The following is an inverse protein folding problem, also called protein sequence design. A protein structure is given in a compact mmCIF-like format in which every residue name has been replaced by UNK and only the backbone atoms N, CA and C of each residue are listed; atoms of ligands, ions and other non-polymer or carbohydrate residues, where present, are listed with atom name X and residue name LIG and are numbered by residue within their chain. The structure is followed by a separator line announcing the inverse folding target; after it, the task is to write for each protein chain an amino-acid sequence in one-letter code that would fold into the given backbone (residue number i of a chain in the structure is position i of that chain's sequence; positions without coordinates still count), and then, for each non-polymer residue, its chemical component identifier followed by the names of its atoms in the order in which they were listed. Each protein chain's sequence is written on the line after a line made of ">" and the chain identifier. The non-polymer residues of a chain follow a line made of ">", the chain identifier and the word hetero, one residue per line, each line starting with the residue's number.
data_IF_599765234860
#
_entry.id   IF_599765234860
#
_cell.length_a   1.000
_cell.length_b   1.000
_cell.length_c   1.000
_cell.angle_alpha   90.00
_cell.angle_beta   90.00
_cell.angle_gamma   90.00
#
_symmetry.space_group_name_H-M   'P 1'
#
loop_
_entity.id
_entity.type
_entity.pdbx_description
1 polymer ?
#
# COMPACT_ATOMS: atom_id res chain seq x y z
N UNK A 1 -51.34 -54.07 27.42
CA UNK A 1 -50.72 -52.90 26.41
C UNK A 1 -50.99 -53.26 24.67
N UNK A 2 -51.59 -52.87 24.28
CA UNK A 2 -51.77 -53.04 22.79
C UNK A 2 -51.05 -51.79 21.87
N UNK A 3 -49.88 -52.46 21.76
CA UNK A 3 -48.70 -51.71 20.59
C UNK A 3 -49.64 -50.52 19.72
N UNK A 4 -49.66 -49.36 19.75
CA UNK A 4 -49.78 -48.74 18.87
C UNK A 4 -49.20 -48.43 17.42
N UNK A 5 -49.74 -49.47 16.68
CA UNK A 5 -49.20 -49.61 15.21
C UNK A 5 -50.00 -49.08 14.41
N UNK A 6 -49.49 -47.69 13.97
CA UNK A 6 -50.49 -46.55 13.32
C UNK A 6 -49.87 -46.87 11.47
N UNK A 7 -51.15 -46.87 11.09
CA UNK A 7 -51.05 -47.34 9.32
C UNK A 7 -49.61 -46.69 8.58
N UNK A 8 -48.78 -46.92 7.85
CA UNK A 8 -48.11 -46.45 7.38
C UNK A 8 -48.79 -44.91 6.40
N UNK A 9 -48.27 -43.71 7.04
CA UNK A 9 -49.29 -42.47 6.19
C UNK A 9 -47.96 -42.03 5.03
N UNK A 10 -48.81 -41.01 4.56
CA UNK A 10 -47.94 -41.04 3.19
C UNK A 10 -46.35 -40.06 3.69
N UNK A 11 -46.44 -39.46 5.17
CA UNK A 11 -45.29 -38.90 5.26
C UNK A 11 -44.00 -40.40 5.71
N UNK A 12 -44.50 -41.18 6.30
CA UNK A 12 -43.61 -42.37 6.17
C UNK A 12 -42.72 -42.88 4.94
N UNK A 13 -43.81 -43.10 4.27
CA UNK A 13 -43.04 -43.49 2.56
C UNK A 13 -41.99 -42.12 2.37
N UNK A 14 -42.56 -41.14 2.02
CA UNK A 14 -41.58 -40.01 1.84
C UNK A 14 -40.24 -40.01 2.27
N UNK A 15 -40.21 -40.15 3.91
CA UNK A 15 -39.10 -40.27 4.25
C UNK A 15 -38.41 -41.56 4.16
N UNK A 16 -38.35 -42.26 3.32
CA UNK A 16 -37.96 -43.85 2.69
C UNK A 16 -36.57 -43.18 1.96
N UNK A 17 -36.96 -41.97 0.91
CA UNK A 17 -36.39 -41.98 -0.19
C UNK A 17 -36.16 -40.26 -0.27
N UNK A 18 -35.57 -39.74 1.39
CA UNK A 18 -35.01 -38.40 1.03
C UNK A 18 -33.84 -38.71 1.51
N UNK A 19 -33.01 -38.47 1.07
CA UNK A 19 -31.53 -38.57 1.44
C UNK A 19 -31.08 -38.17 2.55
N UNK A 20 -30.91 -39.05 3.67
CA UNK A 20 -30.97 -38.97 4.98
C UNK A 20 -30.18 -37.41 5.72
N UNK A 21 -30.64 -37.04 6.59
CA UNK A 21 -30.15 -35.65 6.86
C UNK A 21 -28.59 -34.99 7.04
N UNK A 22 -28.72 -34.01 7.02
CA UNK A 22 -27.58 -33.33 6.93
C UNK A 22 -26.48 -33.66 7.88
N UNK A 23 -25.77 -34.61 7.98
CA UNK A 23 -24.58 -35.19 8.71
C UNK A 23 -23.29 -34.97 7.66
N UNK A 24 -22.95 -33.67 7.39
CA UNK A 24 -22.03 -33.33 6.87
C UNK A 24 -20.94 -33.56 7.60
N UNK A 25 -20.17 -34.60 6.85
CA UNK A 25 -18.50 -35.26 7.36
C UNK A 25 -17.84 -34.20 7.60
N UNK A 26 -17.05 -33.90 8.80
CA UNK A 26 -16.10 -32.84 9.43
C UNK A 26 -15.39 -32.54 8.20
N UNK A 27 -15.13 -31.40 7.38
CA UNK A 27 -14.31 -31.17 6.96
C UNK A 27 -13.36 -31.28 7.44
N UNK A 28 -11.77 -32.18 7.00
CA UNK A 28 -10.85 -31.90 7.96
C UNK A 28 -10.02 -30.90 7.89
N UNK A 29 -9.72 -30.17 9.21
CA UNK A 29 -9.34 -28.85 10.04
C UNK A 29 -7.58 -28.81 8.77
N UNK A 30 -7.20 -29.93 8.24
CA UNK A 30 -5.81 -29.69 8.02
C UNK A 30 -5.44 -28.87 6.65
N UNK A 31 -6.66 -28.97 5.48
CA UNK A 31 -6.30 -28.10 4.88
C UNK A 31 -6.20 -26.27 5.12
N UNK A 32 -6.71 -25.33 6.44
CA UNK A 32 -6.17 -24.53 7.05
C UNK A 32 -4.97 -24.56 7.71
N UNK A 33 -4.54 -25.33 8.18
CA UNK A 33 -3.28 -25.36 8.40
C UNK A 33 -2.02 -25.46 7.70
N UNK A 34 -2.41 -26.27 7.03
CA UNK A 34 -1.46 -26.92 5.97
C UNK A 34 -0.37 -25.03 5.06
N UNK A 35 -1.14 -24.02 5.07
CA UNK A 35 0.07 -22.98 4.71
C UNK A 35 0.72 -22.73 5.74
N UNK A 36 0.30 -22.51 7.14
CA UNK A 36 0.84 -22.01 7.79
C UNK A 36 1.91 -22.82 8.26
N UNK A 37 1.97 -24.48 8.43
CA UNK A 37 2.98 -25.21 8.70
C UNK A 37 3.71 -25.29 7.40
N UNK A 38 3.61 -24.94 6.10
CA UNK A 38 4.59 -24.85 4.76
C UNK A 38 5.48 -23.57 5.53
N UNK A 39 4.50 -22.46 5.79
CA UNK A 39 6.01 -20.98 5.85
C UNK A 39 6.47 -21.14 6.92
N UNK A 40 5.85 -22.22 8.42
CA UNK A 40 7.08 -21.93 9.68
C UNK A 40 8.31 -23.31 8.92
N UNK A 41 8.16 -24.30 7.55
CA UNK A 41 9.31 -24.91 6.97
C UNK A 41 10.14 -24.20 6.52
N UNK A 42 9.41 -23.21 5.42
CA UNK A 42 10.15 -22.89 4.36
C UNK A 42 10.80 -21.68 4.89
N UNK A 43 10.35 -20.88 5.36
CA UNK A 43 11.36 -19.94 6.48
C UNK A 43 12.47 -20.06 7.30
N UNK A 44 12.55 -20.90 7.73
CA UNK A 44 13.88 -21.15 8.49
C UNK A 44 15.00 -22.50 7.59
N UNK A 45 14.29 -22.50 6.12
CA UNK A 45 15.23 -22.97 5.39
C UNK A 45 15.74 -22.25 4.36
N UNK A 46 14.84 -21.17 3.86
CA UNK A 46 15.47 -19.72 3.60
C UNK A 46 16.71 -19.22 4.18
N UNK A 47 16.38 -18.77 5.42
CA UNK A 47 17.48 -18.16 6.15
C UNK A 47 18.98 -18.69 6.48
N UNK A 48 18.70 -20.42 6.62
CA UNK A 48 19.89 -21.01 6.24
C UNK A 48 20.53 -20.99 4.69
N UNK A 49 19.87 -21.02 3.79
CA UNK A 49 20.51 -20.89 2.46
C UNK A 49 21.01 -19.46 2.31
N UNK A 50 20.60 -18.34 2.98
CA UNK A 50 21.22 -17.23 2.77
C UNK A 50 22.50 -17.00 3.45
N UNK A 51 22.98 -17.57 4.66
CA UNK A 51 23.65 -17.70 5.39
C UNK A 51 24.68 -18.66 5.11
N UNK A 52 24.48 -19.61 4.36
CA UNK A 52 25.36 -20.09 3.88
C UNK A 52 25.91 -19.71 2.10
N UNK A 53 25.16 -18.86 1.66
CA UNK A 53 25.75 -18.16 0.46
C UNK A 53 26.48 -16.58 0.77
N UNK A 54 26.53 -15.57 1.81
CA UNK A 54 26.75 -15.11 2.33
C UNK A 54 28.04 -15.48 3.23
N UNK A 55 28.45 -16.82 3.75
CA UNK A 55 29.64 -17.31 4.30
C UNK A 55 30.63 -17.60 3.22
N UNK A 56 30.28 -17.97 1.97
CA UNK A 56 30.89 -18.03 0.63
C UNK A 56 31.62 -17.04 -0.01
N UNK A 57 31.16 -15.73 -0.04
CA UNK A 57 31.04 -14.53 -0.81
C UNK A 57 31.55 -13.39 0.31
N UNK A 58 31.83 -13.81 1.57
CA UNK A 58 32.40 -12.96 2.66
C UNK A 58 33.92 -12.38 2.53
N UNK A 59 34.21 -11.49 1.29
CA UNK A 59 35.51 -10.49 1.18
C UNK A 59 35.28 -9.32 2.48
N UNK A 60 35.51 -9.12 3.14
CA UNK A 60 35.13 -7.97 4.21
C UNK A 60 35.40 -6.80 3.58
N UNK A 61 34.49 -5.61 3.81
CA UNK A 61 35.08 -4.38 4.60
C UNK A 61 33.82 -3.55 4.64
N UNK A 62 33.84 -2.91 5.88
CA UNK A 62 33.32 -2.13 6.57
C UNK A 62 33.82 -1.07 6.37
N UNK A 63 33.73 0.56 5.98
CA UNK A 63 33.42 1.51 6.74
C UNK A 63 32.69 2.44 7.91
N UNK A 64 32.62 2.85 8.88
CA UNK A 64 32.56 3.60 10.01
C UNK A 64 32.27 5.66 9.55
N UNK A 65 31.56 5.97 9.38
CA UNK A 65 31.14 7.63 9.44
C UNK A 65 32.33 8.15 9.83
N UNK A 66 32.81 9.41 9.73
CA UNK A 66 33.17 10.61 9.82
C UNK A 66 32.47 11.56 8.87
N UNK A 67 31.96 12.75 9.91
CA UNK A 67 31.98 13.90 9.58
C UNK A 67 33.35 14.90 10.48
N UNK A 68 33.88 15.92 9.44
CA UNK A 68 34.13 17.32 9.85
C UNK A 68 35.02 18.05 9.15
N UNK A 69 34.19 19.50 9.26
CA UNK A 69 34.57 20.60 8.45
C UNK A 69 35.82 21.23 8.07
N UNK A 70 36.33 21.61 6.88
CA UNK A 70 36.87 23.07 6.97
C UNK A 70 37.02 23.62 5.08
N UNK A 71 36.79 24.58 5.36
CA UNK A 71 36.70 25.60 3.85
C UNK A 71 37.94 26.71 4.56
N UNK A 72 38.07 27.67 4.04
CA UNK A 72 37.71 28.63 2.64
C UNK A 72 39.42 29.13 2.16
N UNK A 73 38.90 29.70 0.78
CA UNK A 73 39.79 30.66 -0.05
C UNK A 73 40.36 30.08 -1.33
N UNK A 74 40.56 30.87 -2.37
CA UNK A 74 40.12 32.26 -2.44
C UNK A 74 39.30 32.33 -4.34
N UNK A 75 38.44 32.99 -4.67
CA UNK A 75 38.60 33.74 -6.12
C UNK A 75 39.56 34.52 -6.66
N UNK A 76 39.45 34.82 -8.15
CA UNK A 76 38.22 35.56 -9.29
C UNK A 76 38.35 35.65 -10.77
N UNK A 77 37.23 36.07 -11.38
CA UNK A 77 37.58 36.55 -12.59
C UNK A 77 35.87 36.30 -12.75
N UNK A 78 35.08 37.37 -12.96
CA UNK A 78 34.50 38.81 -13.65
C UNK A 78 34.08 37.87 -15.30
N UNK A 79 32.73 38.85 -15.76
CA UNK A 79 31.77 39.50 -15.73
C UNK A 79 30.79 39.70 -17.15
N UNK A 80 29.79 38.98 -17.02
CA UNK A 80 28.27 39.78 -16.87
C UNK A 80 27.82 41.02 -18.59
N UNK A 81 27.13 41.27 -19.25
CA UNK A 81 25.52 41.10 -19.01
C UNK A 81 24.69 40.15 -19.92
N UNK A 82 23.29 39.88 -20.06
CA UNK A 82 21.63 40.94 -19.94
C UNK A 82 21.07 41.29 -20.99
N UNK A 83 20.39 41.85 -21.47
CA UNK A 83 19.07 41.54 -20.43
C UNK A 83 17.74 40.65 -20.88
N UNK A 84 17.04 39.86 -20.36
CA UNK A 84 15.34 40.58 -19.71
C UNK A 84 14.25 40.65 -20.75
N UNK A 85 13.13 41.25 -20.34
CA UNK A 85 12.11 40.93 -18.99
C UNK A 85 10.90 39.77 -19.02
N UNK A 86 10.70 39.43 -17.58
CA UNK A 86 9.17 39.55 -17.05
C UNK A 86 8.58 38.43 -17.65
N UNK A 87 7.30 37.79 -17.00
CA UNK A 87 6.69 38.40 -15.89
C UNK A 87 6.28 36.97 -14.97
N UNK A 88 6.69 36.91 -13.78
CA UNK A 88 6.02 37.53 -12.43
C UNK A 88 4.41 36.01 -12.50
N UNK A 89 4.60 35.29 -11.85
CA UNK A 89 3.48 34.55 -11.16
C UNK A 89 4.68 33.54 -9.66
N UNK A 90 3.74 34.71 -8.94
CA UNK A 90 4.28 34.45 -7.30
C UNK A 90 3.52 33.79 -6.42
N UNK A 91 3.80 32.13 -6.51
CA UNK A 91 2.93 31.89 -5.90
C UNK A 91 3.67 31.26 -4.32
N UNK A 92 3.03 31.72 -3.91
CA UNK A 92 3.17 32.00 -2.12
C UNK A 92 3.46 30.44 -1.70
N UNK A 93 5.17 30.19 -1.36
CA UNK A 93 6.07 29.30 -0.18
C UNK A 93 5.09 29.28 0.93
N UNK A 94 3.44 29.18 0.86
CA UNK A 94 3.00 29.13 2.39
C UNK A 94 3.97 28.07 3.16
N UNK A 95 4.90 28.11 3.83
CA UNK A 95 5.73 27.50 4.89
C UNK A 95 4.27 27.31 5.93
N UNK A 96 3.50 26.16 5.56
CA UNK A 96 2.35 25.61 6.25
C UNK A 96 3.49 24.98 7.29
N UNK A 97 2.94 25.40 8.65
CA UNK A 97 3.85 24.68 9.84
C UNK A 97 3.41 23.26 9.32
N UNK A 98 4.61 22.17 9.55
CA UNK A 98 4.01 20.83 9.19
C UNK A 98 3.65 20.30 10.53
N UNK A 99 1.95 20.19 10.73
CA UNK A 99 1.54 19.23 11.46
C UNK A 99 1.79 17.98 11.06
N UNK A 100 2.85 17.18 11.68
CA UNK A 100 3.20 15.90 11.56
C UNK A 100 1.85 15.31 11.76
N UNK A 101 1.57 14.31 10.47
CA UNK A 101 0.18 13.66 10.83
C UNK A 101 0.16 12.46 11.62
N UNK A 102 -0.54 11.93 12.46
CA UNK A 102 -0.62 11.11 13.81
C UNK A 102 -0.14 10.27 12.41
N UNK A 103 0.59 8.66 12.64
CA UNK A 103 1.04 7.31 12.39
C UNK A 103 -0.26 6.55 13.04
N UNK A 104 -0.65 6.86 14.15
CA UNK A 104 -1.81 6.38 14.68
C UNK A 104 -3.13 6.28 14.22
N UNK A 105 -3.40 7.00 13.24
CA UNK A 105 -4.40 7.11 12.51
C UNK A 105 -4.72 6.36 11.32
N UNK A 106 -3.12 6.14 10.99
CA UNK A 106 -3.47 5.58 9.06
C UNK A 106 -3.85 4.22 9.06
N UNK A 107 -3.72 3.93 10.02
CA UNK A 107 -3.76 2.16 10.02
C UNK A 107 -5.66 1.65 9.77
N UNK A 108 -6.43 3.62 10.19
CA UNK A 108 -7.94 3.09 10.04
C UNK A 108 -8.25 3.87 8.52
N UNK A 109 -6.88 4.54 7.79
CA UNK A 109 -7.64 5.13 6.31
C UNK A 109 -7.36 4.36 5.25
N UNK A 110 -8.32 3.79 4.62
CA UNK A 110 -7.26 3.16 3.58
C UNK A 110 -7.29 3.75 2.16
N UNK A 111 -6.20 3.37 1.52
CA UNK A 111 -5.54 4.10 0.58
C UNK A 111 -5.16 2.98 -1.13
N UNK A 112 -6.27 3.43 -2.15
CA UNK A 112 -6.42 3.04 -3.40
C UNK A 112 -5.34 3.35 -4.26
N UNK A 113 -4.11 2.63 -4.32
CA UNK A 113 -3.01 3.05 -5.36
C UNK A 113 -3.21 2.47 -6.91
N UNK A 114 -3.19 3.38 -7.78
CA UNK A 114 -3.51 3.30 -9.16
C UNK A 114 -2.02 3.36 -10.10
N UNK A 115 -1.73 2.43 -10.78
CA UNK A 115 -1.42 2.91 -12.29
C UNK A 115 -1.77 2.93 -13.16
N UNK A 116 -1.15 4.14 -13.85
CA UNK A 116 -2.14 4.68 -14.93
C UNK A 116 -1.14 4.37 -16.06
N UNK A 117 0.07 4.41 -16.45
CA UNK A 117 1.10 4.32 -16.94
C UNK A 117 2.52 4.27 -16.45
N UNK A 118 2.87 4.11 -15.34
CA UNK A 118 4.13 4.14 -14.35
C UNK A 118 5.32 2.65 -14.86
N UNK A 119 4.10 1.99 -15.19
CA UNK A 119 5.17 0.32 -16.02
C UNK A 119 4.94 -0.52 -14.84
N UNK A 120 5.38 -2.06 -14.87
CA UNK A 120 4.53 -2.89 -14.35
C UNK A 120 5.78 -3.03 -12.35
N UNK A 121 4.35 -3.28 -11.57
CA UNK A 121 4.77 -3.04 -10.29
C UNK A 121 4.71 -1.54 -9.27
N UNK A 122 4.82 -0.47 -10.11
CA UNK A 122 5.04 0.73 -9.41
C UNK A 122 3.83 1.02 -8.16
N UNK A 123 2.73 0.74 -8.55
CA UNK A 123 1.39 1.03 -7.49
C UNK A 123 1.59 -0.39 -6.46
N UNK A 124 2.07 -1.29 -6.66
CA UNK A 124 2.58 -2.20 -5.79
C UNK A 124 3.56 -1.97 -4.63
N UNK A 125 4.28 -1.44 -5.08
CA UNK A 125 5.74 -0.88 -4.50
C UNK A 125 5.12 0.20 -4.11
N UNK A 126 4.58 1.49 -4.19
CA UNK A 126 4.19 2.59 -3.58
C UNK A 126 3.01 1.68 -2.58
N UNK A 127 2.00 0.81 -2.74
CA UNK A 127 1.20 0.68 -1.89
C UNK A 127 2.25 0.04 -0.49
N UNK A 128 3.00 -0.39 -0.72
CA UNK A 128 3.74 -1.54 0.13
C UNK A 128 4.62 -0.37 0.65
N UNK A 129 5.27 0.68 0.61
CA UNK A 129 5.69 1.65 1.35
C UNK A 129 4.99 2.32 2.12
N UNK A 130 3.33 2.44 1.80
CA UNK A 130 2.20 3.42 2.85
C UNK A 130 2.09 2.16 3.76
N UNK A 131 1.93 1.06 3.05
CA UNK A 131 1.95 -0.24 4.59
C UNK A 131 2.91 0.02 5.46
N UNK A 132 4.35 -0.37 5.01
CA UNK A 132 5.44 0.05 5.93
C UNK A 132 5.69 1.31 6.89
N UNK A 133 4.95 2.25 6.56
CA UNK A 133 4.58 3.71 7.51
C UNK A 133 3.30 3.38 8.72
N UNK A 134 2.38 2.81 7.83
CA UNK A 134 1.17 2.55 8.45
C UNK A 134 0.23 2.73 7.99
N UNK A 135 -0.33 2.43 6.88
CA UNK A 135 -1.63 2.93 6.00
C UNK A 135 -2.12 1.13 5.55
N UNK A 136 -2.25 0.37 7.16
CA UNK A 136 -2.23 -1.03 6.60
C UNK A 136 -3.38 -1.53 5.57
N UNK A 137 -4.28 -0.94 5.58
CA UNK A 137 -5.37 -1.28 4.39
C UNK A 137 -4.90 -0.63 2.85
N UNK A 138 -3.62 -0.23 2.03
CA UNK A 138 -3.54 0.56 0.91
C UNK A 138 -3.11 -1.05 -0.02
N UNK A 139 -4.09 -0.53 -1.24
CA UNK A 139 -4.21 -2.35 -1.99
C UNK A 139 -3.91 -1.13 -3.36
N UNK A 140 -3.31 -1.77 -4.15
CA UNK A 140 -2.73 -1.97 -5.79
C UNK A 140 -3.31 -2.07 -6.78
N UNK A 141 -4.15 -1.20 -7.65
CA UNK A 141 -4.69 -1.52 -9.21
C UNK A 141 -4.24 -1.01 -10.43
N UNK A 142 -5.29 -1.38 -11.27
CA UNK A 142 -4.84 -0.51 -12.80
C UNK A 142 -5.70 -0.19 -13.15
N UNK A 143 -5.02 1.37 -13.77
CA UNK A 143 -6.35 2.29 -14.26
C UNK A 143 -5.50 3.28 -15.41
N UNK A 144 -5.52 1.71 -16.58
CA UNK A 144 -5.01 3.05 -18.10
C UNK A 144 -5.97 4.30 -18.77
N UNK A 145 -6.99 4.00 -18.31
CA UNK A 145 -8.00 5.10 -18.74
C UNK A 145 -8.47 6.27 -17.93
N UNK A 146 -7.72 6.51 -17.10
CA UNK A 146 -7.34 7.51 -16.02
C UNK A 146 -6.55 8.70 -17.08
N UNK A 147 -7.34 9.65 -17.12
CA UNK A 147 -5.94 11.06 -18.02
C UNK A 147 -6.29 11.85 -16.50
N UNK A 148 -5.11 12.04 -16.43
CA UNK A 148 -3.94 12.86 -15.62
C UNK A 148 -3.11 13.65 -16.15
N UNK A 149 -2.53 14.91 -15.84
CA UNK A 149 -1.18 15.53 -16.19
C UNK A 149 -0.10 15.02 -15.59
N UNK A 150 -0.26 14.66 -14.25
CA UNK A 150 0.98 13.88 -13.39
C UNK A 150 0.35 13.13 -12.57
N UNK A 151 1.32 12.65 -11.42
CA UNK A 151 1.15 11.53 -10.34
C UNK A 151 0.03 12.31 -9.69
N UNK A 152 -0.49 12.08 -8.38
CA UNK A 152 -2.01 13.24 -8.21
C UNK A 152 -2.24 11.91 -7.05
N UNK A 153 -2.17 12.78 -5.75
CA UNK A 153 -3.13 11.88 -4.57
C UNK A 153 -3.90 13.03 -4.16
N UNK A 154 -5.34 11.92 -4.79
CA UNK A 154 -7.19 12.67 -4.33
C UNK A 154 -7.37 12.02 -2.97
N UNK A 155 -8.09 13.00 -2.32
CA UNK A 155 -9.36 12.61 -1.36
C UNK A 155 -10.65 13.47 -1.02
N UNK A 156 -11.26 12.83 -0.94
CA UNK A 156 -13.04 13.14 -1.01
C UNK A 156 -13.23 14.25 -0.18
N UNK A 157 -12.76 14.30 1.14
CA UNK A 157 -13.24 15.38 1.91
C UNK A 157 -12.04 15.61 2.73
N UNK A 158 -12.63 17.31 3.32
CA UNK A 158 -11.38 17.97 3.85
C UNK A 158 -10.84 17.01 5.68
N UNK A 159 -11.40 15.93 5.96
CA UNK A 159 -10.66 15.65 7.25
C UNK A 159 -10.26 14.86 6.57
N UNK A 160 -9.52 14.50 5.38
CA UNK A 160 -8.36 13.66 5.00
C UNK A 160 -7.26 14.23 4.35
N UNK A 161 -7.40 16.10 4.77
CA UNK A 161 -6.27 16.50 3.84
C UNK A 161 -4.93 16.09 4.50
N UNK A 162 -5.01 16.37 5.56
CA UNK A 162 -3.61 15.67 6.50
C UNK A 162 -3.23 14.42 6.12
N UNK A 163 -4.37 13.32 6.19
CA UNK A 163 -3.61 11.96 6.06
C UNK A 163 -3.22 11.98 4.35
N UNK A 164 -4.04 12.61 3.28
CA UNK A 164 -3.58 12.70 1.93
C UNK A 164 -2.48 13.33 1.78
N UNK A 165 -1.90 14.48 2.63
CA UNK A 165 -0.55 15.01 2.55
C UNK A 165 0.45 14.12 3.20
N UNK A 166 0.26 13.26 3.91
CA UNK A 166 1.16 12.56 4.55
C UNK A 166 1.77 11.19 3.56
N UNK A 167 0.66 10.54 2.51
CA UNK A 167 1.11 9.92 1.79
C UNK A 167 1.52 10.47 0.81
N UNK A 168 1.21 11.61 0.31
CA UNK A 168 1.97 12.16 -0.86
C UNK A 168 3.41 12.62 -0.27
N UNK A 169 3.92 12.48 1.44
CA UNK A 169 5.10 13.34 1.63
C UNK A 169 5.78 12.16 1.61
N UNK A 170 5.09 10.65 1.98
CA UNK A 170 5.80 9.47 1.70
C UNK A 170 6.11 8.87 0.71
N UNK A 171 5.46 9.06 -0.13
CA UNK A 171 5.35 8.47 -1.46
C UNK A 171 6.27 9.66 -2.54
N UNK A 172 6.69 11.23 -2.05
CA UNK A 172 7.38 11.64 -2.78
C UNK A 172 6.44 12.96 -3.80
N UNK A 173 5.35 12.83 -3.92
CA UNK A 173 4.28 13.51 -4.11
C UNK A 173 3.98 14.94 -4.20
N UNK A 174 4.23 15.39 -4.73
CA UNK A 174 3.60 17.26 -4.08
C UNK A 174 2.35 17.39 -4.55
N UNK A 175 1.68 16.74 -5.63
CA UNK A 175 0.05 17.30 -6.40
C UNK A 175 -0.67 16.55 -5.31
N UNK A 176 -1.40 16.96 -4.41
CA UNK A 176 -2.58 16.48 -3.54
C UNK A 176 -3.79 17.26 -3.53
N UNK A 177 -4.97 16.61 -4.29
CA UNK A 177 -6.42 17.62 -4.22
C UNK A 177 -7.31 16.99 -3.69
N UNK A 178 -8.28 18.09 -3.45
CA UNK A 178 -9.48 17.38 -2.82
C UNK A 178 -10.25 17.31 -3.72
N UNK A 179 -10.88 15.95 -4.87
CA UNK A 179 -11.65 15.71 -5.80
C UNK A 179 -12.76 14.98 -5.02
N UNK A 180 -14.14 14.90 -4.46
CA UNK A 180 -14.88 14.14 -4.30
C UNK A 180 -15.66 13.48 -5.53
N UNK A 181 -15.36 13.67 -6.80
CA UNK A 181 -16.07 13.27 -7.99
C UNK A 181 -14.92 11.81 -8.18
N UNK A 182 -13.37 12.12 -8.08
CA UNK A 182 -12.70 10.87 -8.08
C UNK A 182 -12.72 9.98 -6.90
N UNK A 183 -12.60 10.80 -5.44
CA UNK A 183 -12.60 9.71 -4.26
C UNK A 183 -13.61 9.49 -4.11
N UNK A 184 -14.49 8.77 -4.78
CA UNK A 184 -16.31 8.90 -4.04
C UNK A 184 -16.19 8.06 -3.40
N UNK A 185 -15.14 6.93 -2.39
CA UNK A 185 -15.60 6.34 -1.45
C UNK A 185 -14.95 7.42 -0.15
N UNK A 186 -16.24 7.25 0.71
CA UNK A 186 -15.91 8.38 2.17
C UNK A 186 -14.96 7.42 3.10
N UNK A 187 -14.02 8.39 3.21
CA UNK A 187 -13.03 8.24 4.05
C UNK A 187 -11.44 7.34 2.99
N UNK A 188 -11.33 7.43 2.27
CA UNK A 188 -10.26 6.53 1.33
C UNK A 188 -9.75 7.73 0.72
N UNK A 189 -8.83 7.13 0.29
CA UNK A 189 -7.39 8.04 -0.55
C UNK A 189 -7.40 7.54 -1.52
N UNK A 190 -7.15 8.12 -2.63
CA UNK A 190 -6.46 7.45 -4.25
C UNK A 190 -5.49 8.15 -4.46
N UNK A 191 -4.45 7.15 -5.52
CA UNK A 191 -3.21 7.61 -5.37
C UNK A 191 -3.27 7.23 -6.76
N UNK A 192 -2.80 8.06 -7.67
CA UNK A 192 -2.63 7.70 -9.23
C UNK A 192 -1.55 7.67 -9.61
N UNK A 193 -0.94 7.21 -10.12
CA UNK A 193 0.25 7.16 -10.46
C UNK A 193 0.78 7.02 -11.58
N UNK A 194 1.21 7.90 -12.59
CA UNK A 194 2.10 8.11 -13.70
C UNK A 194 3.61 7.89 -14.23
N UNK A 195 3.98 7.71 -14.80
CA UNK A 195 5.23 7.62 -15.47
C UNK A 195 6.27 8.45 -15.23
N UNK A 196 6.32 9.47 -14.08
CA UNK A 196 6.82 10.47 -13.85
C UNK A 196 6.67 10.73 -12.05
N UNK A 197 6.32 9.41 -11.98
CA UNK A 197 6.54 9.24 -10.33
C UNK A 197 8.24 8.58 -10.12
N UNK A 198 8.86 8.70 -8.92
CA UNK A 198 9.78 8.53 -8.87
C UNK A 198 9.87 7.46 -7.61
N UNK A 199 10.60 6.35 -7.22
CA UNK A 199 10.23 5.53 -6.23
C UNK A 199 11.29 5.92 -4.95
#
# INVERSE_FOLDING_TARGET
>A
MSENSYPEDEFDQIGRDLPAGVHRASKSTFSKVLPFLIVLIVMPLLAWGVVGLVKHNSGVQTPKAQSTSQAPKASPKKQTPSPSPSTEAKEEKTEEAKKEFDPSQAASIPVSVFNVDAGNGVAGEAAQKLINYGFTDSAASNRPDAVLDQTTVYYGSEDLAEAAKAVGEQLGISAVQLSPDIATEQGRIYVYIKSDYQQ
#
